data_IF_243100275984
#
_entry.id   IF_243100275984
#
_cell.length_a   1.000
_cell.length_b   1.000
_cell.length_c   1.000
_cell.angle_alpha   90.00
_cell.angle_beta   90.00
_cell.angle_gamma   90.00
#
_symmetry.space_group_name_H-M   'P 1'
#
loop_
_entity.id
_entity.type
_entity.pdbx_description
1 polymer ?
#
# COMPACT_ATOMS: atom_id res chain seq x y z
N UNK A 1 -44.89 -9.83 62.22
CA UNK A 1 -45.40 -10.58 61.20
C UNK A 1 -46.55 -9.80 59.67
N UNK A 2 -45.69 -9.13 58.69
CA UNK A 2 -46.68 -8.71 57.60
C UNK A 2 -46.26 -9.37 56.29
N UNK A 3 -46.90 -9.92 55.73
CA UNK A 3 -47.03 -10.72 54.56
C UNK A 3 -46.95 -9.75 53.27
N UNK A 4 -46.31 -9.81 52.30
CA UNK A 4 -46.32 -8.72 51.30
C UNK A 4 -46.95 -10.04 50.31
N UNK A 5 -47.64 -10.54 49.77
CA UNK A 5 -47.95 -11.02 48.37
C UNK A 5 -47.31 -10.04 47.67
N UNK A 6 -46.85 -10.87 46.24
CA UNK A 6 -46.15 -10.69 45.27
C UNK A 6 -47.30 -10.82 43.95
N UNK A 7 -47.87 -10.24 43.29
CA UNK A 7 -48.24 -10.67 42.10
C UNK A 7 -47.33 -10.45 41.44
N UNK A 8 -46.95 -11.52 40.21
CA UNK A 8 -46.56 -11.14 39.17
C UNK A 8 -47.61 -11.48 37.61
N UNK A 9 -47.51 -9.81 37.32
CA UNK A 9 -48.05 -9.76 36.10
C UNK A 9 -47.26 -10.00 35.04
N UNK A 10 -47.33 -11.49 34.07
CA UNK A 10 -46.79 -11.30 32.92
C UNK A 10 -47.28 -10.94 31.63
N UNK A 11 -46.43 -9.86 31.46
CA UNK A 11 -46.67 -8.71 30.14
C UNK A 11 -46.24 -9.39 28.90
N UNK A 12 -46.93 -10.21 28.32
CA UNK A 12 -46.57 -10.98 26.70
C UNK A 12 -45.98 -10.24 25.71
N UNK A 13 -44.95 -9.53 25.57
CA UNK A 13 -44.38 -8.88 24.56
C UNK A 13 -44.73 -9.45 23.60
N UNK A 14 -45.50 -9.05 22.87
CA UNK A 14 -45.12 -9.88 20.87
C UNK A 14 -44.10 -9.11 20.63
N UNK A 15 -43.12 -9.39 20.55
CA UNK A 15 -41.80 -8.75 19.59
C UNK A 15 -42.24 -9.72 17.75
N UNK A 16 -42.88 -8.76 17.47
CA UNK A 16 -43.16 -9.12 15.82
C UNK A 16 -41.41 -8.32 15.14
N UNK A 17 -40.63 -9.42 14.70
CA UNK A 17 -39.50 -9.87 13.85
C UNK A 17 -40.00 -8.69 12.67
N UNK A 18 -39.40 -7.52 12.09
CA UNK A 18 -39.24 -7.58 10.72
C UNK A 18 -39.07 -8.13 10.19
N UNK A 19 -39.59 -8.99 9.31
CA UNK A 19 -39.37 -9.24 7.98
C UNK A 19 -38.56 -8.39 7.14
N UNK A 20 -37.30 -8.59 7.41
CA UNK A 20 -36.32 -8.07 6.40
C UNK A 20 -36.82 -8.78 4.95
N UNK A 21 -37.19 -7.70 4.30
CA UNK A 21 -37.32 -7.84 2.76
C UNK A 21 -36.31 -7.42 2.13
N UNK A 22 -35.49 -8.35 1.97
CA UNK A 22 -34.01 -9.17 0.69
C UNK A 22 -34.49 -8.26 -0.37
N UNK A 23 -34.27 -6.74 -0.03
CA UNK A 23 -34.46 -5.90 -1.48
C UNK A 23 -33.30 -6.54 -2.31
N UNK A 24 -33.46 -7.15 -3.60
CA UNK A 24 -32.59 -6.93 -4.32
C UNK A 24 -31.59 -4.98 -4.31
N UNK A 25 -30.93 -4.79 -3.78
CA UNK A 25 -30.07 -3.50 -4.63
C UNK A 25 -30.36 -3.85 -5.81
N UNK A 26 -30.63 -2.29 -6.45
CA UNK A 26 -30.37 -1.90 -7.57
C UNK A 26 -28.95 -1.72 -7.99
N UNK A 27 -28.55 -2.76 -9.31
CA UNK A 27 -27.44 -2.50 -9.52
C UNK A 27 -26.56 -1.23 -9.84
N UNK A 28 -25.49 -1.17 -9.32
CA UNK A 28 -25.05 -0.12 -9.25
C UNK A 28 -24.25 -0.17 -10.54
N UNK A 29 -24.70 0.70 -11.45
CA UNK A 29 -23.29 0.88 -12.39
C UNK A 29 -22.42 1.98 -12.37
N UNK A 30 -21.48 1.69 -12.61
CA UNK A 30 -19.89 1.84 -12.00
C UNK A 30 -19.53 2.23 -13.06
N UNK A 31 -18.60 3.63 -13.46
CA UNK A 31 -17.44 3.65 -13.95
C UNK A 31 -16.46 3.49 -13.62
N UNK A 32 -15.24 3.60 -15.01
CA UNK A 32 -13.89 4.00 -13.82
C UNK A 32 -13.18 4.71 -13.25
N UNK A 33 -14.10 6.25 -13.26
CA UNK A 33 -13.19 6.84 -11.99
C UNK A 33 -14.16 6.51 -11.05
N UNK A 34 -15.67 6.26 -10.81
CA UNK A 34 -16.05 6.24 -9.42
C UNK A 34 -15.63 5.25 -9.17
N UNK A 35 -15.35 3.77 -9.89
CA UNK A 35 -14.15 2.85 -9.29
C UNK A 35 -13.01 3.37 -8.13
N UNK A 36 -12.25 4.31 -9.29
CA UNK A 36 -10.86 4.93 -8.65
C UNK A 36 -11.16 5.35 -7.17
N UNK A 37 -12.15 6.52 -7.71
CA UNK A 37 -12.80 7.40 -6.03
C UNK A 37 -13.00 6.29 -5.04
N UNK A 38 -13.68 5.54 -5.44
CA UNK A 38 -14.31 4.51 -4.07
C UNK A 38 -13.21 3.77 -3.36
N UNK A 39 -12.07 3.39 -4.39
CA UNK A 39 -10.98 2.69 -3.84
C UNK A 39 -10.29 3.17 -2.76
N UNK A 40 -9.95 4.24 -4.03
CA UNK A 40 -8.96 5.75 -2.49
C UNK A 40 -9.98 6.21 -1.14
N UNK A 41 -10.77 5.99 -1.67
CA UNK A 41 -11.74 6.22 -0.03
C UNK A 41 -11.55 5.07 0.82
N UNK A 42 -11.75 4.02 0.05
CA UNK A 42 -12.31 2.25 1.40
C UNK A 42 -10.58 2.28 1.51
N UNK A 43 -9.32 2.22 1.04
CA UNK A 43 -8.45 1.62 1.03
C UNK A 43 -7.65 1.49 2.46
N UNK A 44 -7.54 0.30 3.14
CA UNK A 44 -6.59 -0.06 4.22
C UNK A 44 -5.11 0.33 3.70
N UNK A 45 -4.57 0.16 2.15
CA UNK A 45 -3.40 0.40 1.63
C UNK A 45 -2.72 1.84 2.50
N UNK A 46 -3.69 2.59 1.56
CA UNK A 46 -3.36 4.17 1.33
C UNK A 46 -3.72 4.39 3.44
N UNK A 47 -4.61 4.30 4.13
CA UNK A 47 -4.59 4.21 5.36
C UNK A 47 -3.56 3.92 6.08
N UNK A 48 -3.09 2.56 5.62
CA UNK A 48 -1.46 2.23 6.28
C UNK A 48 -0.06 3.16 6.06
N UNK A 49 -0.50 3.45 4.68
CA UNK A 49 0.71 4.51 4.59
C UNK A 49 0.65 6.14 4.71
N UNK A 50 -0.56 6.81 5.01
CA UNK A 50 -0.99 7.63 5.93
C UNK A 50 -0.51 7.54 7.19
N UNK A 51 -0.81 6.30 7.57
CA UNK A 51 -0.62 6.07 9.28
C UNK A 51 1.38 6.30 9.49
N UNK A 52 1.94 5.61 8.34
CA UNK A 52 3.58 6.20 8.23
C UNK A 52 3.51 7.28 8.07
N UNK A 53 3.07 7.99 7.59
CA UNK A 53 3.54 9.55 7.26
C UNK A 53 3.15 10.40 8.51
N UNK A 54 2.00 10.01 9.57
CA UNK A 54 1.83 10.98 10.97
C UNK A 54 2.91 10.41 11.73
N UNK A 55 3.37 9.14 12.03
CA UNK A 55 4.65 8.58 12.76
C UNK A 55 5.84 9.26 12.28
N UNK A 56 6.16 9.63 10.88
CA UNK A 56 7.25 10.11 10.28
C UNK A 56 7.16 11.65 10.96
N UNK A 57 5.96 12.21 10.69
CA UNK A 57 5.84 13.49 11.40
C UNK A 57 6.33 14.19 13.03
N UNK A 58 5.47 12.75 13.58
CA UNK A 58 5.83 12.51 14.62
C UNK A 58 7.66 12.57 14.93
N UNK A 59 7.87 11.80 14.46
CA UNK A 59 9.95 11.63 14.91
C UNK A 59 10.33 12.95 14.18
N UNK A 60 9.95 13.90 13.50
CA UNK A 60 10.12 15.29 12.81
C UNK A 60 9.94 16.04 14.54
N UNK A 61 8.74 16.25 14.82
CA UNK A 61 8.52 16.80 16.02
C UNK A 61 9.45 16.40 17.34
N UNK A 62 10.13 14.93 17.84
CA UNK A 62 11.08 14.58 18.31
C UNK A 62 12.47 14.72 17.97
N UNK A 63 13.19 15.05 16.91
CA UNK A 63 13.89 15.56 16.13
C UNK A 63 14.61 17.35 16.33
N UNK A 64 12.95 18.10 16.73
CA UNK A 64 12.91 19.16 17.13
C UNK A 64 12.55 19.66 18.32
N UNK A 65 12.15 18.60 19.13
CA UNK A 65 12.23 18.33 20.57
C UNK A 65 14.24 18.22 21.01
N UNK A 66 14.93 17.68 20.06
CA UNK A 66 16.09 17.33 21.19
C UNK A 66 16.93 18.78 21.15
N UNK A 67 16.77 19.75 20.90
CA UNK A 67 17.55 20.81 21.26
C UNK A 67 16.59 21.79 22.45
N UNK A 68 15.68 21.33 22.94
CA UNK A 68 14.64 22.00 23.91
C UNK A 68 15.21 21.43 24.98
N UNK A 69 15.08 22.30 26.12
CA UNK A 69 14.55 22.11 27.77
C UNK A 69 14.45 20.75 28.07
N UNK A 70 14.52 20.12 28.97
CA UNK A 70 14.17 18.85 29.65
C UNK A 70 14.10 18.86 30.99
N UNK A 71 13.20 18.57 31.28
CA UNK A 71 12.74 18.60 33.17
C UNK A 71 12.58 16.91 33.56
N UNK A 72 13.37 16.71 34.70
CA UNK A 72 12.93 15.25 34.54
C UNK A 72 13.05 15.70 36.49
N UNK A 73 12.18 14.31 37.17
CA UNK A 73 11.79 14.20 38.69
C UNK A 73 12.36 12.61 38.73
N UNK A 74 13.47 12.58 39.58
CA UNK A 74 13.90 11.24 40.02
C UNK A 74 13.87 11.00 41.50
N UNK A 75 13.29 10.19 41.99
CA UNK A 75 13.44 9.58 43.51
C UNK A 75 14.21 8.46 43.01
N UNK A 76 14.77 8.19 44.79
CA UNK A 76 15.16 7.25 44.78
C UNK A 76 15.89 6.52 46.31
N UNK A 77 15.60 5.29 47.03
CA UNK A 77 16.12 5.03 48.03
C UNK A 77 16.77 4.06 47.59
N UNK A 78 17.69 4.03 49.27
CA UNK A 78 18.82 3.33 48.74
C UNK A 78 19.59 2.67 50.48
N UNK A 79 19.23 1.80 50.88
CA UNK A 79 20.33 1.17 52.05
C UNK A 79 21.93 1.18 52.24
N UNK A 80 22.35 1.26 52.66
CA UNK A 80 23.69 1.11 52.82
C UNK A 80 24.08 0.03 54.21
N UNK A 81 25.04 0.21 54.23
CA UNK A 81 26.24 -1.28 55.28
C UNK A 81 26.12 -0.01 56.55
N UNK A 82 25.99 -0.43 57.54
CA UNK A 82 26.60 0.39 58.80
C UNK A 82 28.18 0.68 58.58
N UNK A 83 28.26 2.09 59.35
CA UNK A 83 30.02 2.78 59.11
C UNK A 83 30.06 3.17 60.83
N UNK A 84 31.25 3.17 61.15
CA UNK A 84 31.38 3.97 62.87
C UNK A 84 31.28 5.27 62.17
N UNK A 85 30.55 5.52 63.36
CA UNK A 85 30.45 7.11 63.49
C UNK A 85 31.60 7.88 63.44
N UNK A 86 31.73 8.74 62.73
CA UNK A 86 33.49 9.77 63.09
C UNK A 86 32.69 11.12 63.65
N UNK A 87 33.62 11.21 65.00
CA UNK A 87 32.95 12.42 66.13
C UNK A 87 34.50 13.18 66.66
N UNK A 88 34.70 14.30 66.81
CA UNK A 88 35.52 14.95 67.79
C UNK A 88 34.75 15.46 68.67
N UNK A 89 35.84 15.14 70.04
CA UNK A 89 35.01 16.32 71.30
C UNK A 89 35.79 17.26 71.14
N UNK A 90 34.77 18.52 71.44
CA UNK A 90 35.26 19.57 71.57
C UNK A 90 36.22 20.33 72.78
N UNK A 91 36.53 21.08 72.63
CA UNK A 91 37.15 21.68 73.86
C UNK A 91 36.48 21.78 75.13
N UNK A 92 35.05 22.16 74.57
CA UNK A 92 34.06 22.26 75.91
C UNK A 92 32.96 21.32 76.24
N UNK A 93 33.74 19.71 75.99
CA UNK A 93 33.52 18.75 76.09
C UNK A 93 32.26 18.25 75.30
N UNK A 94 31.32 18.78 74.41
CA UNK A 94 30.38 18.35 73.70
C UNK A 94 31.19 17.72 72.41
N UNK A 95 30.71 16.51 72.31
CA UNK A 95 31.01 15.18 70.79
C UNK A 95 30.08 15.90 70.06
N UNK A 96 30.85 16.35 69.19
CA UNK A 96 30.55 16.86 67.67
C UNK A 96 30.43 15.67 66.57
N UNK A 97 29.28 15.33 66.31
CA UNK A 97 29.23 13.89 65.15
C UNK A 97 29.41 14.70 63.89
N UNK A 98 30.60 14.15 63.08
CA UNK A 98 30.76 14.78 61.73
C UNK A 98 30.50 13.72 60.44
N UNK A 99 30.32 12.29 60.63
CA UNK A 99 29.97 11.59 59.98
C UNK A 99 29.06 10.83 60.58
N UNK A 100 27.88 10.76 61.13
CA UNK A 100 26.64 9.63 61.49
C UNK A 100 26.36 8.53 60.74
N UNK A 101 26.35 7.49 61.22
CA UNK A 101 26.01 6.15 60.91
C UNK A 101 24.51 6.41 60.53
N UNK A 102 23.74 6.39 58.90
CA UNK A 102 22.72 7.07 58.66
C UNK A 102 22.76 5.89 57.25
N UNK A 103 21.96 4.75 57.64
CA UNK A 103 22.26 3.55 56.45
C UNK A 103 20.98 4.14 55.46
N UNK A 104 20.17 4.30 55.98
CA UNK A 104 19.31 4.34 54.94
C UNK A 104 18.70 5.92 54.27
N UNK A 105 18.97 6.08 53.07
CA UNK A 105 19.13 7.11 52.03
C UNK A 105 18.15 7.19 51.14
N UNK A 106 17.45 8.36 50.89
CA UNK A 106 16.36 8.77 50.50
C UNK A 106 16.86 9.90 49.96
N UNK A 107 16.75 10.36 48.25
CA UNK A 107 17.40 10.90 47.51
C UNK A 107 16.14 11.81 46.40
N UNK A 108 15.47 12.76 46.33
CA UNK A 108 14.23 13.68 45.42
C UNK A 108 15.23 13.98 44.64
N UNK A 109 14.81 14.31 43.26
CA UNK A 109 15.86 15.72 42.57
C UNK A 109 14.65 16.06 41.21
N UNK A 110 15.00 17.05 41.21
CA UNK A 110 14.21 18.15 39.90
C UNK A 110 15.10 18.39 39.24
N UNK A 111 15.79 18.07 38.06
CA UNK A 111 16.65 18.27 37.39
C UNK A 111 15.86 18.70 35.69
N UNK A 112 17.26 19.80 35.77
CA UNK A 112 16.61 20.55 33.99
C UNK A 112 18.00 20.53 33.16
N UNK A 113 17.33 20.22 32.07
CA UNK A 113 18.78 20.14 31.30
C UNK A 113 18.22 20.65 30.10
N UNK A 114 19.48 21.13 29.19
CA UNK A 114 18.95 22.21 28.07
C UNK A 114 20.56 22.00 27.39
N UNK A 115 20.97 21.23 25.92
CA UNK A 115 21.75 21.25 24.99
C UNK A 115 21.76 22.55 24.22
N UNK A 116 22.37 23.75 24.54
CA UNK A 116 22.42 25.05 24.14
C UNK A 116 23.16 25.30 23.06
N UNK A 117 24.30 24.06 22.54
CA UNK A 117 24.97 23.68 21.35
C UNK A 117 25.29 22.73 20.88
N UNK A 118 25.18 22.22 20.07
CA UNK A 118 25.55 20.66 19.38
C UNK A 118 26.44 20.70 18.39
N UNK A 119 26.71 21.79 18.15
CA UNK A 119 27.77 21.70 16.98
C UNK A 119 27.08 21.45 15.65
N UNK A 120 26.01 21.65 15.33
CA UNK A 120 25.12 21.13 13.95
C UNK A 120 24.71 20.27 14.31
N UNK A 121 24.55 19.36 15.74
CA UNK A 121 24.36 17.80 15.15
C UNK A 121 22.66 17.82 15.40
N UNK A 122 21.59 18.54 16.04
CA UNK A 122 20.83 18.25 16.36
C UNK A 122 20.08 18.56 14.77
N UNK A 123 20.53 19.93 13.86
CA UNK A 123 19.67 20.46 13.36
C UNK A 123 20.40 20.10 11.78
N UNK A 124 21.03 18.61 11.95
CA UNK A 124 21.17 17.96 10.58
C UNK A 124 20.49 16.44 11.37
N UNK A 125 20.22 16.72 12.04
CA UNK A 125 19.29 14.88 12.45
C UNK A 125 17.90 15.64 12.33
N UNK A 126 17.08 16.96 12.19
CA UNK A 126 16.53 17.44 11.93
C UNK A 126 15.60 17.16 10.67
N UNK A 127 17.09 17.86 9.98
CA UNK A 127 16.88 18.16 8.40
C UNK A 127 16.63 16.28 8.26
N UNK A 128 17.46 15.98 8.23
CA UNK A 128 17.30 13.86 7.96
C UNK A 128 16.20 13.41 8.15
N UNK A 129 15.25 14.02 9.28
CA UNK A 129 14.22 13.69 10.02
C UNK A 129 13.05 14.09 8.95
N UNK A 130 13.65 15.50 8.58
CA UNK A 130 12.11 16.15 7.60
C UNK A 130 12.51 15.38 6.49
N UNK A 131 13.77 14.98 5.94
CA UNK A 131 13.62 14.58 4.65
C UNK A 131 12.88 12.85 4.40
N UNK A 132 13.06 12.44 5.49
CA UNK A 132 12.08 11.03 5.53
C UNK A 132 10.92 11.10 5.55
N UNK A 133 10.72 12.38 6.23
CA UNK A 133 8.75 12.52 6.62
C UNK A 133 8.45 12.79 4.43
N UNK A 134 9.41 13.53 4.44
CA UNK A 134 8.83 14.15 2.55
C UNK A 134 8.60 12.76 1.98
N UNK A 135 9.68 12.13 2.06
CA UNK A 135 10.27 10.92 1.52
C UNK A 135 8.64 9.78 1.54
N UNK A 136 8.36 9.60 2.60
CA UNK A 136 7.44 8.86 3.09
C UNK A 136 5.91 9.66 2.53
N UNK A 137 5.92 10.88 2.15
CA UNK A 137 4.79 11.48 1.79
C UNK A 137 4.43 11.09 -0.20
N UNK A 138 5.90 10.97 -0.55
CA UNK A 138 5.90 11.14 -2.08
C UNK A 138 5.66 8.63 -1.91
N UNK A 139 5.74 8.57 -0.95
CA UNK A 139 5.36 7.29 -1.14
C UNK A 139 3.47 6.85 -1.04
N UNK A 140 3.36 7.46 -0.60
CA UNK A 140 1.91 7.91 -0.67
C UNK A 140 1.39 8.08 -2.34
N UNK A 141 2.20 8.63 -3.02
CA UNK A 141 2.17 9.10 -3.99
C UNK A 141 2.06 7.84 -5.19
N UNK A 142 2.96 7.02 -4.59
CA UNK A 142 3.68 5.64 -5.26
C UNK A 142 2.11 4.58 -4.81
N UNK A 143 1.77 4.69 -3.66
CA UNK A 143 0.92 3.92 -3.23
C UNK A 143 -0.61 4.09 -4.01
N UNK A 144 -0.66 5.06 -4.22
CA UNK A 144 -1.62 5.73 -4.89
C UNK A 144 -1.97 5.30 -6.28
N UNK A 145 -1.05 5.75 -7.06
CA UNK A 145 -0.48 5.23 -8.37
C UNK A 145 -0.75 3.54 -8.65
N UNK A 146 0.43 2.94 -7.76
CA UNK A 146 0.01 1.63 -7.56
C UNK A 146 -1.57 1.24 -7.30
N UNK A 147 -1.98 1.47 -6.50
CA UNK A 147 -4.20 1.36 -6.32
C UNK A 147 -4.32 1.86 -7.81
N UNK A 148 -4.73 3.17 -7.93
CA UNK A 148 -5.07 3.28 -9.35
C UNK A 148 -4.87 1.85 -10.46
N UNK A 149 -3.54 1.79 -10.86
CA UNK A 149 -3.22 0.84 -11.95
C UNK A 149 -3.83 -0.38 -11.55
N UNK A 150 -4.16 -0.74 -10.13
CA UNK A 150 -5.21 -2.18 -9.52
C UNK A 150 -6.54 -2.26 -9.90
N UNK A 151 -6.94 -0.99 -9.80
CA UNK A 151 -8.25 -0.62 -9.74
C UNK A 151 -8.72 -0.94 -11.68
N UNK A 152 -7.99 -0.22 -12.14
CA UNK A 152 -8.13 -0.12 -13.19
C UNK A 152 -8.01 -1.46 -13.99
N UNK A 153 -7.20 -2.49 -13.54
CA UNK A 153 -6.70 -3.51 -14.28
C UNK A 153 -8.14 -4.30 -13.80
N UNK A 154 -8.79 -4.84 -11.96
CA UNK A 154 -10.05 -5.32 -12.02
C UNK A 154 -10.93 -4.69 -12.59
N UNK A 155 -11.18 -3.54 -13.12
CA UNK A 155 -12.16 -2.99 -13.64
C UNK A 155 -12.51 -3.54 -15.18
N UNK A 156 -11.16 -3.53 -15.85
CA UNK A 156 -11.01 -3.94 -17.23
C UNK A 156 -11.20 -5.29 -17.68
N UNK A 157 -10.56 -6.15 -16.39
CA UNK A 157 -11.03 -7.74 -16.56
C UNK A 157 -12.23 -7.95 -16.39
N UNK A 158 -13.37 -7.72 -15.46
CA UNK A 158 -15.02 -7.36 -15.20
C UNK A 158 -15.50 -7.29 -16.85
N UNK A 159 -14.73 -5.66 -17.44
CA UNK A 159 -15.34 -5.78 -18.93
C UNK A 159 -14.96 -7.02 -19.82
N UNK A 160 -13.72 -7.40 -19.35
CA UNK A 160 -13.28 -8.45 -20.88
C UNK A 160 -13.88 -9.65 -20.45
N UNK A 161 -13.91 -10.12 -18.98
CA UNK A 161 -14.51 -11.54 -18.54
C UNK A 161 -16.63 -11.36 -18.75
N UNK A 162 -17.17 -10.29 -19.30
CA UNK A 162 -18.46 -10.20 -19.43
C UNK A 162 -18.92 -9.80 -21.09
N UNK A 163 -17.77 -9.68 -21.69
CA UNK A 163 -17.23 -9.47 -22.86
C UNK A 163 -16.99 -11.03 -23.75
N UNK A 164 -16.67 -11.80 -22.85
CA UNK A 164 -16.09 -12.81 -23.27
C UNK A 164 -17.23 -14.24 -23.41
N UNK A 165 -18.19 -13.89 -21.58
CA UNK A 165 -19.27 -14.34 -21.39
C UNK A 165 -20.69 -14.29 -22.84
N UNK A 166 -20.82 -13.09 -23.16
CA UNK A 166 -21.70 -12.84 -24.33
C UNK A 166 -20.88 -13.28 -25.97
N UNK A 167 -20.14 -13.67 -26.07
CA UNK A 167 -19.23 -14.20 -26.94
C UNK A 167 -19.74 -15.33 -27.20
N UNK A 168 -19.35 -15.91 -26.01
CA UNK A 168 -19.79 -18.14 -25.44
C UNK A 168 -20.91 -18.20 -25.43
N UNK A 169 -22.11 -17.17 -25.18
CA UNK A 169 -23.15 -17.26 -25.30
C UNK A 169 -23.88 -17.29 -26.58
N UNK A 170 -23.33 -16.00 -27.54
CA UNK A 170 -24.14 -16.25 -29.01
C UNK A 170 -23.15 -17.42 -29.73
N UNK A 171 -22.47 -17.74 -29.23
CA UNK A 171 -21.78 -18.99 -30.13
C UNK A 171 -22.51 -20.65 -29.46
N UNK A 172 -22.70 -20.83 -28.46
CA UNK A 172 -23.44 -21.64 -27.91
C UNK A 172 -25.10 -22.08 -28.46
N UNK A 173 -25.53 -20.47 -28.85
CA UNK A 173 -26.59 -20.53 -29.40
C UNK A 173 -26.62 -20.75 -31.07
N UNK A 174 -25.48 -20.69 -31.62
CA UNK A 174 -25.01 -20.95 -33.24
C UNK A 174 -25.21 -22.42 -32.96
N UNK A 175 -24.47 -23.32 -32.20
CA UNK A 175 -24.22 -24.45 -32.37
C UNK A 175 -25.71 -25.11 -32.04
N UNK A 176 -26.38 -24.88 -30.97
CA UNK A 176 -27.59 -25.40 -30.84
C UNK A 176 -28.64 -25.49 -31.79
N UNK A 177 -28.80 -23.87 -32.69
CA UNK A 177 -29.18 -23.99 -33.49
C UNK A 177 -28.74 -25.09 -34.89
N UNK A 178 -27.39 -25.09 -34.82
CA UNK A 178 -26.77 -25.77 -35.51
C UNK A 178 -27.10 -27.14 -36.06
N UNK A 179 -26.88 -27.99 -34.01
CA UNK A 179 -27.21 -29.27 -33.63
C UNK A 179 -28.67 -29.30 -34.23
N UNK A 180 -29.78 -28.54 -34.02
CA UNK A 180 -30.75 -28.88 -34.17
C UNK A 180 -31.43 -29.03 -35.72
N UNK A 181 -31.01 -28.70 -36.31
CA UNK A 181 -30.99 -28.54 -38.62
C UNK A 181 -30.32 -29.96 -38.41
N UNK A 182 -28.98 -30.13 -38.17
CA UNK A 182 -28.44 -31.06 -38.47
C UNK A 182 -29.02 -32.53 -37.58
N UNK A 183 -29.60 -32.63 -36.64
CA UNK A 183 -30.49 -33.70 -36.09
C UNK A 183 -32.15 -33.77 -37.30
N UNK A 184 -32.61 -32.58 -37.48
CA UNK A 184 -33.92 -33.07 -38.85
C UNK A 184 -33.09 -34.06 -40.23
N UNK A 185 -32.25 -33.09 -40.29
CA UNK A 185 -31.44 -34.18 -41.70
C UNK A 185 -30.83 -35.49 -42.03
N UNK A 186 -30.93 -35.69 -40.85
CA UNK A 186 -30.35 -37.39 -39.93
C UNK A 186 -31.55 -37.88 -39.93
N UNK A 187 -32.83 -37.13 -39.32
CA UNK A 187 -33.61 -38.27 -39.28
C UNK A 187 -34.43 -38.69 -40.57
N UNK A 188 -34.32 -37.64 -41.68
CA UNK A 188 -34.44 -38.05 -43.25
C UNK A 188 -33.31 -38.91 -44.05
N UNK A 189 -32.58 -38.86 -43.47
CA UNK A 189 -31.59 -39.51 -43.87
C UNK A 189 -30.35 -39.03 -45.02
N UNK A 190 -30.24 -37.66 -44.73
CA UNK A 190 -29.53 -36.72 -45.57
C UNK A 190 -28.14 -36.52 -45.03
N UNK A 191 -27.69 -36.59 -43.68
CA UNK A 191 -26.43 -36.93 -42.94
C UNK A 191 -25.95 -38.02 -42.27
N UNK A 192 -24.44 -38.68 -42.01
CA UNK A 192 -24.33 -39.48 -41.21
C UNK A 192 -24.69 -39.75 -39.81
N UNK A 193 -24.85 -40.33 -39.00
CA UNK A 193 -24.80 -39.79 -37.57
C UNK A 193 -23.59 -39.84 -36.90
N UNK A 194 -22.15 -39.74 -37.54
CA UNK A 194 -21.07 -39.47 -36.99
C UNK A 194 -20.62 -37.45 -37.20
N UNK A 195 -21.33 -37.08 -37.92
CA UNK A 195 -21.85 -35.34 -38.09
C UNK A 195 -22.49 -34.77 -37.19
N UNK A 196 -23.36 -35.68 -36.46
CA UNK A 196 -24.71 -35.53 -35.36
C UNK A 196 -23.63 -35.29 -33.75
N UNK A 197 -23.24 -36.85 -34.12
CA UNK A 197 -21.74 -37.04 -32.81
C UNK A 197 -20.80 -35.69 -32.79
N UNK A 198 -20.48 -35.43 -33.97
CA UNK A 198 -19.71 -34.29 -33.71
C UNK A 198 -20.30 -32.99 -33.14
N UNK A 199 -21.23 -32.72 -33.74
CA UNK A 199 -21.70 -31.53 -32.97
C UNK A 199 -22.31 -31.59 -31.84
N UNK A 200 -22.59 -32.44 -31.48
CA UNK A 200 -22.69 -32.48 -29.93
C UNK A 200 -21.49 -32.52 -29.34
N UNK A 201 -20.65 -33.30 -29.68
CA UNK A 201 -19.17 -33.32 -28.55
C UNK A 201 -18.70 -31.61 -28.77
N UNK A 202 -19.29 -30.92 -29.82
CA UNK A 202 -18.93 -29.18 -29.51
C UNK A 202 -19.53 -28.95 -28.67
N UNK A 203 -20.86 -28.60 -29.22
CA UNK A 203 -21.62 -28.31 -28.20
C UNK A 203 -21.19 -28.52 -26.89
N UNK A 204 -21.29 -29.51 -26.46
CA UNK A 204 -20.54 -30.26 -24.87
C UNK A 204 -19.37 -28.64 -24.43
N UNK A 205 -18.67 -28.66 -25.41
CA UNK A 205 -16.98 -28.02 -24.87
C UNK A 205 -17.38 -26.76 -25.24
N UNK A 206 -18.55 -26.10 -25.60
CA UNK A 206 -18.37 -24.61 -25.62
C UNK A 206 -19.48 -24.18 -24.87
N UNK A 207 -20.46 -25.02 -24.31
CA UNK A 207 -21.25 -25.17 -22.90
C UNK A 207 -20.14 -25.07 -21.50
N UNK A 208 -18.85 -25.92 -21.73
CA UNK A 208 -17.93 -25.95 -20.39
C UNK A 208 -17.16 -24.74 -20.62
N UNK A 209 -16.74 -24.14 -21.66
CA UNK A 209 -16.36 -22.83 -21.84
C UNK A 209 -17.46 -21.71 -21.25
N UNK A 210 -18.21 -21.87 -21.56
CA UNK A 210 -19.07 -20.66 -21.12
C UNK A 210 -19.63 -20.70 -19.50
N UNK A 211 -19.74 -22.03 -18.89
CA UNK A 211 -19.30 -22.07 -17.58
C UNK A 211 -18.31 -21.68 -17.06
N UNK A 212 -17.12 -21.93 -17.46
CA UNK A 212 -15.94 -21.30 -17.12
C UNK A 212 -15.63 -19.83 -17.43
N UNK A 213 -15.97 -19.18 -17.95
CA UNK A 213 -16.11 -17.82 -18.24
C UNK A 213 -17.13 -17.14 -17.43
N UNK A 214 -18.06 -17.96 -16.94
CA UNK A 214 -19.36 -17.46 -15.84
C UNK A 214 -18.56 -17.09 -14.56
N UNK A 215 -17.53 -18.64 -14.41
CA UNK A 215 -16.95 -18.39 -13.24
C UNK A 215 -15.66 -17.25 -13.22
N UNK A 216 -14.55 -17.06 -14.52
CA UNK A 216 -13.90 -15.68 -14.19
C UNK A 216 -14.77 -14.71 -14.01
N UNK A 217 -15.97 -14.32 -14.69
CA UNK A 217 -16.71 -12.78 -14.62
C UNK A 217 -17.16 -12.79 -13.07
N UNK A 218 -17.72 -13.93 -12.08
CA UNK A 218 -17.81 -14.09 -10.59
C UNK A 218 -16.35 -13.59 -9.80
N UNK A 219 -15.61 -14.31 -10.16
CA UNK A 219 -14.42 -14.40 -9.59
C UNK A 219 -13.73 -12.71 -9.92
N UNK A 220 -13.67 -12.36 -11.14
CA UNK A 220 -13.10 -10.59 -11.03
C UNK A 220 -13.89 -9.59 -10.47
N UNK A 221 -15.76 -10.08 -10.31
CA UNK A 221 -16.52 -9.04 -9.91
C UNK A 221 -16.08 -8.79 -8.03
N UNK A 222 -15.52 -10.14 -7.92
CA UNK A 222 -14.88 -10.69 -6.26
C UNK A 222 -13.86 -9.64 -6.13
N UNK A 223 -13.15 -9.68 -7.10
CA UNK A 223 -11.98 -8.44 -7.31
C UNK A 223 -12.01 -6.82 -6.80
N UNK A 224 -12.90 -6.94 -8.00
CA UNK A 224 -13.00 -5.13 -8.09
C UNK A 224 -13.94 -4.57 -6.71
N UNK A 225 -15.09 -6.01 -5.92
CA UNK A 225 -15.79 -5.06 -4.93
C UNK A 225 -14.72 -5.16 -3.71
N UNK A 226 -14.00 -5.92 -3.74
CA UNK A 226 -12.80 -5.83 -2.44
C UNK A 226 -11.57 -4.71 -2.75
N UNK A 227 -11.48 -3.74 -3.73
CA UNK A 227 -10.71 -3.15 -4.04
C UNK A 227 -11.45 -1.75 -4.18
N UNK A 228 -12.90 -1.83 -4.62
CA UNK A 228 -13.39 -0.74 -4.39
C UNK A 228 -14.45 -0.45 -2.91
N UNK A 229 -14.34 -1.37 -2.26
CA UNK A 229 -14.75 -1.00 -0.41
C UNK A 229 -16.32 -1.23 -0.73
N UNK A 230 -16.92 -2.16 -1.86
CA UNK A 230 -18.46 -2.53 -2.05
C UNK A 230 -18.59 -4.02 -1.15
N UNK A 231 -19.29 -3.84 -1.14
CA UNK A 231 -20.23 -5.15 -0.51
C UNK A 231 -20.51 -6.87 -1.28
N UNK A 232 -19.96 -7.83 -0.66
CA UNK A 232 -19.97 -8.81 -1.39
C UNK A 232 -21.03 -9.32 -2.35
N UNK A 233 -22.24 -8.33 -1.89
CA UNK A 233 -23.32 -9.37 -2.58
C UNK A 233 -24.17 -8.00 -3.32
N UNK A 234 -22.86 -6.95 -3.33
CA UNK A 234 -23.53 -6.07 -4.56
C UNK A 234 -23.55 -6.05 -5.72
N UNK A 235 -24.69 -6.08 -6.64
CA UNK A 235 -24.77 -6.06 -8.32
C UNK A 235 -24.04 -5.12 -8.52
N UNK A 236 -22.76 -5.07 -9.54
CA UNK A 236 -22.02 -4.53 -10.30
C UNK A 236 -22.31 -4.48 -11.93
N UNK A 237 -22.97 -3.38 -12.57
CA UNK A 237 -23.21 -3.10 -14.00
C UNK A 237 -21.72 -2.41 -14.28
N UNK A 238 -21.32 -2.52 -15.10
CA UNK A 238 -19.71 -2.12 -15.74
C UNK A 238 -20.29 -0.64 -16.86
N UNK A 239 -20.17 0.51 -16.70
CA UNK A 239 -20.63 1.61 -17.83
C UNK A 239 -19.75 1.68 -18.76
N UNK A 240 -18.53 1.56 -18.99
CA UNK A 240 -17.86 1.05 -20.11
C UNK A 240 -17.73 0.27 -20.87
N UNK A 241 -17.39 0.43 -21.94
CA UNK A 241 -17.16 -0.72 -23.43
C UNK A 241 -15.77 -1.00 -23.21
N UNK A 242 -14.96 -1.92 -23.88
CA UNK A 242 -13.94 -2.63 -23.93
C UNK A 242 -13.57 -1.35 -25.16
N UNK A 243 -14.75 -1.50 -26.43
CA UNK A 243 -14.31 -0.94 -27.55
C UNK A 243 -14.54 0.83 -27.43
N UNK A 244 -15.37 1.39 -26.64
CA UNK A 244 -15.39 2.79 -26.53
C UNK A 244 -14.12 3.69 -26.43
N UNK A 245 -13.73 4.84 -26.98
CA UNK A 245 -12.89 5.54 -26.73
C UNK A 245 -11.59 5.27 -27.12
N UNK A 246 -11.13 4.37 -28.14
CA UNK A 246 -10.08 3.81 -28.02
C UNK A 246 -9.40 5.20 -28.93
N UNK A 247 -8.81 6.41 -28.00
CA UNK A 247 -8.03 7.12 -28.57
C UNK A 247 -6.76 6.57 -28.89
N UNK A 248 -6.01 7.45 -30.22
CA UNK A 248 -4.79 7.32 -30.68
C UNK A 248 -4.06 7.96 -29.04
N UNK A 249 -2.96 7.09 -28.33
CA UNK A 249 -2.89 7.78 -27.39
C UNK A 249 -1.25 8.72 -28.17
N UNK A 250 -1.63 10.01 -27.27
CA UNK A 250 -1.00 11.59 -27.61
C UNK A 250 0.58 10.44 -26.72
N UNK A 251 1.32 10.36 -28.30
CA UNK A 251 3.29 9.89 -27.33
C UNK A 251 3.18 11.19 -26.86
N UNK A 252 3.98 11.35 -25.92
CA UNK A 252 4.82 12.96 -25.33
C UNK A 252 6.14 12.86 -26.15
N UNK A 253 6.11 13.93 -26.26
CA UNK A 253 7.55 14.54 -26.93
C UNK A 253 9.06 13.95 -26.33
N UNK A 254 9.19 13.79 -25.31
CA UNK A 254 9.87 13.65 -24.25
C UNK A 254 9.45 12.40 -23.34
N UNK A 255 9.12 10.98 -23.65
CA UNK A 255 8.78 10.22 -22.77
C UNK A 255 9.19 10.03 -21.23
N UNK A 256 10.53 9.84 -21.81
CA UNK A 256 11.48 9.40 -20.16
C UNK A 256 11.80 10.33 -19.63
N UNK A 257 11.90 11.62 -19.88
CA UNK A 257 12.34 12.87 -19.10
C UNK A 257 10.94 12.71 -18.37
N UNK A 258 9.64 12.95 -18.88
CA UNK A 258 8.35 13.34 -18.05
C UNK A 258 8.31 12.25 -17.18
N UNK A 259 8.72 10.71 -17.19
CA UNK A 259 8.49 9.98 -15.87
C UNK A 259 9.50 10.39 -15.03
N UNK A 260 10.93 10.47 -15.65
CA UNK A 260 11.91 10.51 -14.34
C UNK A 260 11.44 11.96 -13.87
N UNK A 261 10.85 12.77 -14.18
CA UNK A 261 10.48 14.15 -13.43
C UNK A 261 9.26 13.66 -12.45
N UNK A 262 8.21 13.02 -12.96
CA UNK A 262 7.24 12.82 -12.44
C UNK A 262 6.59 11.43 -11.57
N UNK A 263 7.63 10.94 -11.51
CA UNK A 263 7.55 9.45 -10.56
C UNK A 263 7.82 9.93 -9.43
N UNK A 264 7.00 9.39 -8.24
CA UNK A 264 6.68 9.53 -6.83
C UNK A 264 7.98 8.64 -6.35
N UNK A 265 8.15 7.66 -6.91
CA UNK A 265 9.39 7.08 -6.34
C UNK A 265 10.57 7.70 -6.37
N UNK A 266 11.05 7.83 -7.53
CA UNK A 266 12.65 9.04 -7.79
C UNK A 266 12.21 9.76 -6.85
N UNK A 267 11.42 10.76 -6.79
CA UNK A 267 11.70 12.02 -5.55
C UNK A 267 11.61 11.31 -4.08
N UNK A 268 10.67 9.98 -3.83
CA UNK A 268 10.98 9.60 -2.57
C UNK A 268 12.53 9.05 -2.36
N UNK A 269 13.56 9.00 -3.44
CA UNK A 269 14.68 8.23 -3.08
C UNK A 269 15.55 9.20 -3.02
N UNK A 270 15.31 10.20 -3.92
CA UNK A 270 16.01 11.50 -3.72
C UNK A 270 15.66 12.50 -2.09
N UNK A 271 15.08 12.43 -1.52
CA UNK A 271 14.42 12.96 -0.66
C UNK A 271 15.20 12.11 -0.04
N UNK A 272 15.30 10.46 0.51
CA UNK A 272 16.18 10.08 0.79
C UNK A 272 17.94 10.13 1.60
N UNK A 273 18.16 9.82 0.07
CA UNK A 273 19.54 10.98 -0.14
C UNK A 273 19.41 11.81 0.66
N UNK A 274 18.74 12.86 0.34
CA UNK A 274 19.05 14.23 1.61
C UNK A 274 19.02 14.07 3.32
N UNK A 275 18.88 13.42 3.32
CA UNK A 275 18.47 12.59 4.48
C UNK A 275 19.33 11.47 5.15
N UNK A 276 20.56 11.34 4.23
CA UNK A 276 21.37 10.43 4.33
C UNK A 276 22.70 11.53 4.38
N UNK A 277 22.50 12.33 3.91
CA UNK A 277 23.85 13.43 3.54
C UNK A 277 23.46 14.28 5.09
N UNK A 278 22.59 14.43 5.29
CA UNK A 278 22.18 15.09 6.72
C UNK A 278 22.57 14.17 7.93
N UNK A 279 22.38 13.28 7.62
CA UNK A 279 23.22 11.91 8.68
C UNK A 279 24.42 11.80 8.94
N UNK A 280 24.94 12.26 7.95
CA UNK A 280 26.91 12.24 7.35
C UNK A 280 27.15 13.32 7.93
N UNK A 281 26.04 14.53 7.55
CA UNK A 281 26.73 15.77 8.56
C UNK A 281 26.49 15.28 9.94
N UNK A 282 25.82 14.76 10.97
CA UNK A 282 25.51 14.55 11.95
C UNK A 282 26.87 13.82 12.68
N UNK A 283 27.15 12.57 11.80
CA UNK A 283 28.78 11.94 12.18
C UNK A 283 29.45 12.50 12.20
N UNK A 284 29.85 13.96 11.34
CA UNK A 284 30.55 14.51 11.31
C UNK A 284 31.33 15.38 12.49
N UNK A 285 30.08 15.63 13.37
CA UNK A 285 30.05 16.64 14.44
C UNK A 285 30.40 15.61 15.18
N UNK A 286 30.48 14.43 15.74
CA UNK A 286 31.07 13.53 17.06
C UNK A 286 32.56 13.83 17.51
N UNK A 287 33.44 14.83 17.03
CA UNK A 287 34.49 15.35 17.24
C UNK A 287 34.64 16.83 17.28
N UNK A 288 33.57 17.16 17.77
CA UNK A 288 33.31 18.52 18.06
C UNK A 288 32.74 18.63 19.18
N UNK A 289 33.09 20.11 20.13
CA UNK A 289 33.00 20.30 21.64
C UNK A 289 31.02 20.59 21.43
N UNK A 290 30.19 20.16 22.60
CA UNK A 290 28.51 20.39 22.86
C UNK A 290 28.84 21.02 23.94
N UNK A 291 27.76 21.90 24.04
CA UNK A 291 27.34 22.64 25.42
C UNK A 291 26.08 22.69 26.16
N UNK A 292 25.82 22.27 27.46
CA UNK A 292 24.92 21.74 27.76
C UNK A 292 24.60 23.03 29.33
N UNK A 293 23.55 23.19 29.20
CA UNK A 293 23.06 23.93 30.72
C UNK A 293 22.27 23.21 31.50
N UNK A 294 22.50 22.78 32.56
CA UNK A 294 22.23 22.20 33.65
C UNK A 294 21.32 22.81 35.17
N UNK A 295 20.15 22.72 36.17
CA UNK A 295 19.65 22.72 36.96
C UNK A 295 19.38 22.34 37.85
N UNK A 296 19.14 22.18 39.02
CA UNK A 296 18.61 21.18 39.56
C UNK A 296 18.29 21.32 41.57
N UNK A 297 17.31 20.72 41.34
CA UNK A 297 16.85 20.94 43.44
C UNK A 297 16.72 19.52 43.97
N UNK A 298 17.50 19.13 44.89
CA UNK A 298 17.81 17.80 45.92
C UNK A 298 16.50 18.05 46.74
N UNK A 299 15.92 17.15 47.45
CA UNK A 299 15.39 17.17 48.69
C UNK A 299 15.73 15.87 49.38
N UNK A 300 16.82 15.37 49.55
CA UNK A 300 17.52 14.55 50.47
C UNK A 300 17.15 14.30 51.99
N UNK A 301 17.21 12.86 52.59
CA UNK A 301 17.59 12.30 53.69
C UNK A 301 18.34 11.38 53.83
N UNK A 302 19.95 11.66 54.47
CA UNK A 302 20.79 12.66 54.57
C UNK A 302 20.72 13.91 53.19
N UNK A 303 20.74 14.60 53.23
CA UNK A 303 21.29 15.63 52.49
C UNK A 303 22.88 15.39 51.98
N UNK A 304 23.73 14.91 50.78
CA UNK A 304 25.27 15.03 50.53
C UNK A 304 25.56 15.74 50.72
N UNK A 305 24.88 17.08 50.25
CA UNK A 305 25.49 18.84 50.16
C UNK A 305 26.00 19.44 51.47
N UNK A 306 25.24 19.01 52.58
CA UNK A 306 24.91 19.62 53.83
C UNK A 306 26.07 18.88 54.52
N UNK A 307 27.03 19.59 55.10
CA UNK A 307 27.63 19.45 56.30
C UNK A 307 27.63 19.93 57.51
N UNK A 308 27.62 19.21 58.40
CA UNK A 308 27.69 17.77 58.89
C UNK A 308 26.48 17.36 58.51
N UNK A 309 26.72 15.90 57.66
CA UNK A 309 25.49 15.68 57.88
C UNK A 309 24.56 15.19 58.75
N UNK A 310 23.21 15.22 58.43
CA UNK A 310 22.10 14.91 59.17
C UNK A 310 20.72 13.98 58.66
N UNK A 311 20.54 13.40 59.28
CA UNK A 311 19.56 12.40 59.24
C UNK A 311 17.84 13.27 59.04
N UNK A 312 17.77 14.29 58.30
CA UNK A 312 17.04 15.24 58.20
C UNK A 312 16.63 15.61 56.86
N UNK A 313 15.78 15.34 56.35
CA UNK A 313 15.05 16.12 55.18
C UNK A 313 15.70 17.34 55.12
N UNK A 314 16.80 17.59 53.92
CA UNK A 314 17.36 19.21 53.32
C UNK A 314 17.47 19.20 52.10
N UNK A 315 17.07 20.54 51.54
CA UNK A 315 17.36 21.16 50.30
C UNK A 315 18.63 21.39 49.74
N UNK A 316 18.94 21.13 48.37
CA UNK A 316 20.05 21.98 48.18
C UNK A 316 19.35 22.38 46.26
N UNK A 317 20.37 23.23 45.94
CA UNK A 317 20.27 23.28 44.34
C UNK A 317 21.49 23.52 43.55
N UNK A 318 21.88 23.24 42.19
CA UNK A 318 22.75 23.04 41.40
C UNK A 318 22.46 23.87 40.25
N UNK A 319 23.35 24.98 39.88
CA UNK A 319 23.25 25.05 37.78
C UNK A 319 24.57 24.68 37.42
N UNK A 320 24.82 24.53 35.96
CA UNK A 320 26.05 23.97 35.91
C UNK A 320 25.88 24.33 34.56
N UNK A 321 26.91 24.63 33.81
CA UNK A 321 27.22 24.82 32.10
C UNK A 321 28.40 23.87 32.29
N UNK A 322 28.33 22.61 31.54
CA UNK A 322 29.21 21.55 30.85
C UNK A 322 29.64 21.50 29.34
N UNK A 323 31.02 21.47 29.12
CA UNK A 323 31.17 21.50 27.89
C UNK A 323 32.31 20.14 28.04
N UNK A 324 31.00 18.92 26.83
CA UNK A 324 31.98 18.23 26.53
C UNK A 324 32.39 18.36 24.92
N UNK A 325 33.51 17.17 24.97
CA UNK A 325 34.77 17.23 23.91
C UNK A 325 35.01 16.75 23.80
N UNK A 326 34.84 15.49 22.80
CA UNK A 326 35.61 13.99 22.17
C UNK A 326 37.01 14.35 21.74
N UNK A 327 37.98 15.38 22.01
CA UNK A 327 38.84 15.22 20.79
C UNK A 327 39.80 14.50 20.59
N UNK A 328 39.89 13.50 20.96
CA UNK A 328 40.15 11.98 20.46
C UNK A 328 39.40 10.70 20.67
N UNK A 329 38.97 9.82 20.00
CA UNK A 329 37.58 8.92 19.52
C UNK A 329 38.62 7.57 19.61
N UNK A 330 39.63 7.33 18.84
CA UNK A 330 40.05 6.01 18.57
C UNK A 330 39.84 5.85 17.05
N UNK A 331 39.71 7.02 16.36
CA UNK A 331 38.47 6.86 14.73
C UNK A 331 37.45 6.74 15.01
N UNK A 332 36.57 6.41 16.09
CA UNK A 332 35.19 5.80 15.76
C UNK A 332 34.24 6.64 15.23
N UNK A 333 34.81 8.17 15.20
CA UNK A 333 34.01 9.42 14.47
C UNK A 333 34.23 9.22 13.09
N UNK A 334 35.87 9.03 12.58
CA UNK A 334 35.89 8.74 11.36
C UNK A 334 35.24 7.26 10.57
N UNK A 335 35.28 6.16 11.56
CA UNK A 335 34.83 5.18 11.14
C UNK A 335 32.80 5.39 10.91
N UNK A 336 32.48 6.40 11.59
CA UNK A 336 31.08 6.47 11.38
C UNK A 336 30.66 7.22 10.14
N UNK A 337 31.52 8.33 9.76
CA UNK A 337 31.70 9.04 8.81
C UNK A 337 31.93 8.09 7.52
N UNK A 338 32.50 7.32 7.36
CA UNK A 338 32.51 6.52 6.30
C UNK A 338 31.46 5.75 6.08
N UNK A 339 31.14 5.44 6.58
CA UNK A 339 29.92 4.05 6.69
C UNK A 339 29.09 4.74 6.16
N UNK A 340 28.23 6.37 6.84
CA UNK A 340 27.54 7.12 6.25
C UNK A 340 27.65 7.75 4.79
N UNK A 341 29.06 7.66 4.72
CA UNK A 341 29.56 8.29 3.03
C UNK A 341 29.03 6.83 1.91
N UNK A 342 29.50 5.55 2.68
CA UNK A 342 28.82 4.48 2.38
C UNK A 342 27.51 4.64 1.80
N UNK A 343 26.70 4.49 3.14
CA UNK A 343 25.16 4.63 2.32
C UNK A 343 24.65 5.85 1.23
N UNK A 344 25.22 7.03 1.22
CA UNK A 344 24.83 7.84 0.09
C UNK A 344 25.94 7.74 -0.88
N UNK A 345 26.74 6.80 -1.26
CA UNK A 345 27.27 6.16 -2.01
C UNK A 345 26.39 5.10 -3.04
N UNK A 346 26.00 4.32 -1.91
CA UNK A 346 24.67 3.30 -2.55
C UNK A 346 23.28 3.58 -3.05
N UNK A 347 23.22 4.91 -1.88
CA UNK A 347 21.95 5.37 -2.44
C UNK A 347 21.56 6.24 -3.73
N UNK A 348 22.91 6.89 -4.10
CA UNK A 348 23.07 7.35 -5.50
C UNK A 348 23.15 6.29 -6.75
N UNK A 349 23.71 5.24 -6.58
CA UNK A 349 23.47 3.99 -7.29
C UNK A 349 22.30 3.26 -7.75
N UNK A 350 21.40 3.60 -6.57
CA UNK A 350 20.17 2.91 -6.47
C UNK A 350 19.44 4.22 -7.38
N UNK A 351 19.79 5.00 -7.02
CA UNK A 351 18.76 6.03 -7.96
C UNK A 351 19.29 6.10 -9.54
N UNK A 352 20.26 6.10 -9.75
CA UNK A 352 21.06 5.56 -11.38
C UNK A 352 20.21 4.48 -11.97
N UNK A 353 20.72 3.21 -11.03
CA UNK A 353 20.19 1.92 -11.23
C UNK A 353 18.29 2.35 -11.58
N UNK A 354 17.49 2.62 -10.71
CA UNK A 354 16.47 3.36 -11.07
C UNK A 354 15.77 4.03 -12.11
N UNK A 355 16.77 5.15 -12.26
CA UNK A 355 16.45 5.65 -14.13
C UNK A 355 16.67 5.25 -14.79
N UNK A 356 17.54 4.13 -14.83
CA UNK A 356 17.59 3.02 -15.97
C UNK A 356 16.23 1.85 -16.21
N UNK A 357 16.24 2.20 -14.82
CA UNK A 357 14.76 1.24 -14.83
C UNK A 357 13.21 1.42 -15.78
N UNK A 358 13.40 2.67 -15.30
CA UNK A 358 12.48 3.50 -15.36
C UNK A 358 12.52 3.80 -16.98
N UNK A 359 13.57 4.00 -17.81
CA UNK A 359 13.96 4.34 -18.87
C UNK A 359 13.50 3.22 -20.13
N UNK A 360 14.09 1.91 -19.41
CA UNK A 360 13.34 0.59 -20.15
C UNK A 360 11.72 0.54 -19.99
N UNK A 361 11.29 0.29 -18.74
CA UNK A 361 9.62 0.35 -18.59
C UNK A 361 8.99 1.29 -19.53
N UNK A 362 9.40 2.48 -19.63
CA UNK A 362 8.71 3.69 -20.50
C UNK A 362 8.54 2.96 -22.05
N UNK A 363 9.92 2.21 -22.57
CA UNK A 363 9.95 1.47 -23.86
C UNK A 363 8.79 0.71 -24.13
N UNK A 364 9.43 -0.10 -23.00
CA UNK A 364 8.09 -1.24 -23.18
C UNK A 364 6.55 -1.20 -23.40
N UNK A 365 6.19 -0.11 -22.30
CA UNK A 365 5.02 0.41 -22.51
C UNK A 365 4.54 1.03 -23.53
N UNK A 366 5.74 1.50 -24.32
CA UNK A 366 4.90 2.25 -25.67
C UNK A 366 4.71 1.31 -26.79
N UNK A 367 5.71 0.35 -27.01
CA UNK A 367 5.97 -0.70 -27.70
C UNK A 367 4.83 -1.89 -27.54
N UNK A 368 4.01 -2.08 -26.35
CA UNK A 368 2.59 -2.55 -25.78
C UNK A 368 1.64 -2.04 -26.54
N UNK A 369 1.42 -0.44 -26.95
CA UNK A 369 0.94 0.40 -27.33
C UNK A 369 0.75 0.22 -28.63
N UNK A 370 1.72 0.61 -29.29
CA UNK A 370 1.97 0.56 -30.81
C UNK A 370 1.59 -1.17 -31.35
N UNK A 371 1.96 -2.04 -30.62
CA UNK A 371 1.32 -3.19 -31.21
C UNK A 371 -0.04 -3.77 -30.90
N UNK A 372 -0.36 -3.18 -29.79
CA UNK A 372 -1.73 -3.09 -28.88
C UNK A 372 -2.68 -2.88 -30.26
N UNK A 373 -2.41 -1.58 -30.72
CA UNK A 373 -2.87 -1.43 -32.14
C UNK A 373 -3.33 -2.19 -33.03
N UNK A 374 -1.85 -2.51 -33.76
CA UNK A 374 -2.11 -3.13 -34.70
C UNK A 374 -2.69 -4.29 -34.26
N UNK A 375 -2.35 -5.12 -33.27
CA UNK A 375 -3.63 -6.34 -32.97
C UNK A 375 -5.02 -6.66 -32.81
N UNK A 376 -5.70 -5.50 -32.59
CA UNK A 376 -6.87 -4.93 -32.74
C UNK A 376 -7.22 -4.90 -34.14
N UNK A 377 -6.25 -4.52 -35.10
CA UNK A 377 -6.43 -4.01 -36.48
C UNK A 377 -7.10 -5.43 -37.07
N UNK A 378 -5.81 -6.51 -36.79
CA UNK A 378 -5.51 -7.83 -37.30
C UNK A 378 -6.86 -8.46 -36.71
N UNK A 379 -7.09 -8.46 -35.58
CA UNK A 379 -8.51 -9.52 -34.96
C UNK A 379 -9.69 -9.02 -35.54
N UNK A 380 -9.43 -7.66 -35.72
CA UNK A 380 -11.06 -7.16 -36.37
C UNK A 380 -10.71 -7.79 -37.86
N UNK A 381 -10.09 -7.98 -38.67
CA UNK A 381 -9.99 -8.38 -39.85
C UNK A 381 -10.23 -9.75 -39.34
N UNK A 382 -10.26 -10.10 -39.03
CA UNK A 382 -10.09 -12.12 -38.61
C UNK A 382 -11.35 -12.07 -38.26
N UNK A 383 -12.28 -11.34 -37.34
CA UNK A 383 -13.18 -11.50 -37.33
C UNK A 383 -14.14 -11.40 -38.36
N UNK A 384 -14.19 -10.60 -39.15
CA UNK A 384 -14.80 -9.98 -40.52
C UNK A 384 -14.36 -11.54 -41.78
N UNK A 385 -13.32 -12.10 -41.66
CA UNK A 385 -13.38 -12.86 -42.52
C UNK A 385 -13.69 -14.05 -42.23
N UNK A 386 -13.46 -14.77 -40.83
CA UNK A 386 -14.35 -16.00 -39.72
C UNK A 386 -15.76 -15.43 -40.57
N UNK A 387 -16.63 -14.23 -40.00
CA UNK A 387 -18.16 -14.25 -40.46
C UNK A 387 -18.31 -14.43 -41.35
N UNK A 388 -17.66 -14.17 -42.59
CA UNK A 388 -18.23 -14.48 -43.90
C UNK A 388 -17.96 -16.16 -44.41
N UNK A 389 -16.55 -16.16 -43.97
CA UNK A 389 -16.19 -18.09 -44.10
C UNK A 389 -16.80 -18.71 -43.83
N UNK A 390 -17.59 -18.41 -42.62
CA UNK A 390 -18.77 -19.29 -42.20
C UNK A 390 -20.30 -18.88 -42.65
N UNK A 391 -20.47 -17.97 -42.96
CA UNK A 391 -21.75 -17.43 -43.47
C UNK A 391 -21.92 -18.75 -45.36
N UNK A 392 -20.53 -18.33 -45.99
CA UNK A 392 -21.12 -19.08 -47.04
C UNK A 392 -20.66 -20.48 -46.86
N UNK A 393 -20.35 -21.05 -45.76
CA UNK A 393 -20.52 -22.57 -45.47
C UNK A 393 -21.76 -23.04 -45.06
N UNK A 394 -22.16 -22.15 -44.61
CA UNK A 394 -23.17 -22.34 -43.99
C UNK A 394 -24.24 -22.71 -45.05
N UNK A 395 -24.36 -21.48 -46.14
CA UNK A 395 -25.19 -21.29 -47.41
C UNK A 395 -24.77 -22.82 -48.06
N UNK A 396 -23.57 -22.73 -48.29
CA UNK A 396 -22.88 -24.57 -48.46
C UNK A 396 -23.80 -26.10 -48.40
N UNK A 397 -23.72 -26.19 -47.11
CA UNK A 397 -24.46 -26.84 -46.20
C UNK A 397 -25.55 -27.14 -46.68
N UNK A 398 -26.30 -25.80 -46.70
CA UNK A 398 -28.07 -25.98 -47.07
C UNK A 398 -28.43 -26.34 -48.48
N UNK A 399 -27.31 -25.87 -49.08
CA UNK A 399 -27.28 -26.43 -50.57
C UNK A 399 -27.17 -27.94 -50.59
N UNK A 400 -26.61 -28.47 -49.59
CA UNK A 400 -26.17 -29.81 -49.71
C UNK A 400 -24.75 -30.62 -50.17
N UNK A 401 -23.81 -29.18 -50.58
CA UNK A 401 -22.63 -29.39 -51.21
C UNK A 401 -21.47 -29.18 -49.98
N UNK A 402 -21.50 -28.71 -48.60
CA UNK A 402 -20.42 -28.68 -47.74
C UNK A 402 -21.09 -29.83 -46.28
N UNK A 403 -20.55 -30.50 -45.74
CA UNK A 403 -20.56 -31.00 -44.59
C UNK A 403 -21.17 -30.12 -43.28
N UNK A 404 -21.47 -30.76 -42.28
CA UNK A 404 -22.31 -30.13 -41.10
C UNK A 404 -20.41 -29.92 -40.40
N UNK A 405 -19.34 -31.33 -40.61
CA UNK A 405 -17.99 -30.83 -40.15
C UNK A 405 -17.21 -29.05 -40.75
N UNK A 406 -17.72 -29.15 -42.34
CA UNK A 406 -16.99 -27.80 -42.77
C UNK A 406 -17.89 -26.94 -41.65
N UNK A 407 -19.13 -26.40 -41.62
CA UNK A 407 -19.63 -25.76 -40.72
C UNK A 407 -19.36 -25.54 -39.40
N UNK A 408 -18.67 -26.68 -38.44
CA UNK A 408 -18.35 -26.72 -37.73
C UNK A 408 -17.22 -25.93 -37.32
N UNK A 409 -15.98 -26.05 -38.37
CA UNK A 409 -14.60 -25.37 -38.61
C UNK A 409 -14.36 -24.11 -38.31
N UNK A 410 -15.50 -23.99 -39.32
CA UNK A 410 -16.02 -22.18 -39.46
C UNK A 410 -16.51 -21.62 -38.16
N UNK A 411 -17.49 -22.27 -37.63
CA UNK A 411 -17.81 -21.85 -36.24
C UNK A 411 -16.81 -21.78 -34.87
N UNK A 412 -16.10 -22.69 -35.39
CA UNK A 412 -14.90 -22.59 -34.03
C UNK A 412 -14.16 -21.43 -34.80
N UNK A 413 -13.95 -21.73 -35.80
CA UNK A 413 -12.59 -20.52 -36.40
C UNK A 413 -13.11 -18.98 -36.17
N UNK A 414 -14.52 -19.12 -36.18
CA UNK A 414 -14.95 -17.87 -35.68
C UNK A 414 -14.90 -16.68 -34.33
N UNK A 415 -15.61 -18.44 -33.61
CA UNK A 415 -15.40 -18.09 -32.21
C UNK A 415 -13.57 -17.55 -31.57
N UNK A 416 -13.11 -18.54 -32.05
CA UNK A 416 -11.21 -17.85 -31.82
C UNK A 416 -11.09 -16.82 -32.51
N UNK A 417 -11.71 -16.18 -33.05
CA UNK A 417 -11.09 -14.93 -33.66
C UNK A 417 -11.97 -14.05 -32.85
N UNK A 418 -13.39 -14.21 -32.38
CA UNK A 418 -14.24 -12.91 -31.81
C UNK A 418 -13.59 -12.66 -30.04
N UNK A 419 -12.99 -13.89 -29.76
CA UNK A 419 -12.53 -13.87 -28.41
C UNK A 419 -10.93 -13.46 -28.33
N UNK A 420 -10.16 -13.81 -29.30
CA UNK A 420 -9.15 -13.25 -29.73
C UNK A 420 -9.01 -11.45 -29.92
N UNK A 421 -10.19 -11.10 -30.39
CA UNK A 421 -10.00 -9.55 -30.64
C UNK A 421 -10.73 -8.88 -29.18
N UNK A 422 -11.61 -9.78 -28.23
CA UNK A 422 -11.97 -9.36 -27.14
C UNK A 422 -10.58 -9.50 -26.17
N UNK A 423 -9.59 -10.39 -26.50
CA UNK A 423 -8.04 -10.31 -25.85
C UNK A 423 -7.25 -9.36 -26.32
N UNK A 424 -7.54 -8.71 -27.79
CA UNK A 424 -6.52 -7.41 -28.26
C UNK A 424 -6.97 -6.25 -27.42
N UNK A 425 -8.60 -6.43 -27.15
CA UNK A 425 -8.97 -4.93 -26.57
C UNK A 425 -8.56 -4.74 -25.44
N UNK A 426 -8.94 -6.28 -24.39
CA UNK A 426 -8.14 -6.28 -23.23
C UNK A 426 -6.77 -5.61 -22.94
N UNK A 427 -6.30 -6.02 -23.29
CA UNK A 427 -4.42 -5.86 -23.73
C UNK A 427 -4.16 -4.30 -23.59
N UNK A 428 -4.68 -4.04 -24.70
CA UNK A 428 -4.39 -2.16 -25.36
C UNK A 428 -4.94 -1.41 -23.97
N UNK A 429 -5.91 -1.65 -23.30
CA UNK A 429 -6.70 -1.18 -22.35
C UNK A 429 -5.71 -1.08 -20.99
N UNK A 430 -5.20 -2.12 -20.81
CA UNK A 430 -4.26 -2.62 -19.48
C UNK A 430 -2.90 -2.00 -19.90
N UNK A 431 -2.42 -1.93 -21.36
CA UNK A 431 -1.15 -1.34 -21.54
C UNK A 431 -1.37 0.20 -21.51
N UNK A 432 -2.22 0.73 -22.02
CA UNK A 432 -2.51 2.29 -21.71
C UNK A 432 -2.77 2.58 -19.81
N UNK A 433 -3.18 1.95 -19.50
CA UNK A 433 -2.99 2.13 -17.86
C UNK A 433 -1.48 1.95 -17.17
N UNK A 434 -0.98 1.09 -18.02
CA UNK A 434 0.62 1.14 -17.64
C UNK A 434 1.68 1.96 -17.82
N UNK A 435 1.21 2.77 -19.25
CA UNK A 435 1.88 3.78 -19.52
C UNK A 435 1.61 4.72 -19.03
N UNK A 436 0.28 4.98 -18.13
CA UNK A 436 0.15 6.03 -17.66
C UNK A 436 0.65 5.84 -16.12
N UNK A 437 1.12 5.17 -15.68
CA UNK A 437 1.28 4.42 -14.18
C UNK A 437 2.91 4.23 -14.98
N UNK A 438 3.78 4.18 -15.90
CA UNK A 438 5.17 4.71 -16.25
C UNK A 438 5.44 5.89 -16.28
N UNK A 439 4.83 6.58 -16.57
CA UNK A 439 4.54 8.21 -17.35
C UNK A 439 4.81 9.06 -15.47
N UNK A 440 4.12 8.25 -14.43
CA UNK A 440 4.42 9.02 -13.10
C UNK A 440 2.63 9.63 -12.98
N UNK A 441 1.95 9.38 -13.90
CA UNK A 441 0.81 10.03 -14.20
C UNK A 441 -0.50 9.40 -13.39
N UNK A 442 -1.17 10.20 -12.22
CA UNK A 442 -1.70 9.37 -10.97
C UNK A 442 -3.20 9.81 -11.36
#
# INVERSE_FOLDING_TARGET
MIRITFTLALVFVCLGWPTGSFGQSAPIRLTLADAVARGFETSHRLAEVKAREQGAQAAVHGAQAADKPMVTATAGYSRTNHVPEFAFVQPSGNRLVVYPDIPDNVVTRVAFQWPIYTSGRVDAMERAATAEAQAIAADIDTARADLRLEIVRAYWAVATAREAVRVLEEAATRADAQLADSKRRFEVGLIPPNEVSALEAQRSRERAQLIEAGNIRESTLIDLRRLTGLDPDTVIDIADRLDAGLANPSNPSNPIQEALDQRPERKALTLRLGGLEARQQAAMTGTKPTIGVGAGVDYANPNPRVFPRKGEWQESWDVSVSVSWAFWDSGRTKAQVAEAAAAVAATRERIAEFDSVVAADVRQRLLEIDSGAAMIQAATDAVRSGAEARRVVADRFTAGVATATDVLVAQVALLESELARTRALANLRLAEARLHRALGKS
#
